data_IF_678789756547
#
_entry.id   IF_678789756547
#
_cell.length_a   1.000
_cell.length_b   1.000
_cell.length_c   1.000
_cell.angle_alpha   90.00
_cell.angle_beta   90.00
_cell.angle_gamma   90.00
#
_symmetry.space_group_name_H-M   'P 1'
#
loop_
_entity.id
_entity.type
_entity.pdbx_description
1 polymer ?
#
# COMPACT_ATOMS: atom_id res chain seq x y z
N UNK A 1 -15.33 40.90 -14.45
CA UNK A 1 -17.14 40.78 -14.13
C UNK A 1 -16.71 40.07 -13.69
N UNK A 2 -17.66 39.92 -12.34
CA UNK A 2 -17.85 38.82 -11.44
C UNK A 2 -18.79 37.94 -11.70
N UNK A 3 -18.26 36.94 -11.64
CA UNK A 3 -19.30 35.01 -12.27
C UNK A 3 -20.42 35.35 -11.50
N UNK A 4 -21.48 34.96 -12.31
CA UNK A 4 -22.50 34.74 -11.34
C UNK A 4 -22.77 33.21 -11.07
N UNK A 5 -23.16 33.34 -9.39
CA UNK A 5 -23.04 31.66 -8.74
C UNK A 5 -24.35 31.29 -9.04
N UNK A 6 -24.46 29.81 -9.72
CA UNK A 6 -25.65 29.06 -9.79
C UNK A 6 -25.74 28.05 -8.59
N UNK A 7 -26.94 27.90 -8.57
CA UNK A 7 -27.26 26.64 -6.90
C UNK A 7 -27.19 25.25 -7.99
N UNK A 8 -26.26 24.13 -7.07
CA UNK A 8 -25.93 23.21 -7.65
C UNK A 8 -26.83 21.93 -7.71
N UNK A 9 -27.08 21.78 -9.11
CA UNK A 9 -28.12 20.77 -8.99
C UNK A 9 -27.97 19.14 -8.29
N UNK A 10 -27.01 18.74 -7.48
CA UNK A 10 -27.14 17.56 -6.74
C UNK A 10 -27.40 18.04 -5.58
N UNK A 11 -27.28 19.67 -4.83
CA UNK A 11 -27.05 19.36 -3.57
C UNK A 11 -28.09 21.11 -3.55
N UNK A 12 -29.01 20.85 -2.64
CA UNK A 12 -29.76 22.31 -2.33
C UNK A 12 -28.92 23.17 -1.36
N UNK A 13 -28.97 24.66 -1.86
CA UNK A 13 -28.42 25.19 -0.75
C UNK A 13 -26.98 25.61 -1.18
N UNK A 14 -25.99 25.06 -1.97
CA UNK A 14 -24.68 24.84 -2.31
C UNK A 14 -25.06 25.95 -3.74
N UNK A 15 -23.99 26.94 -3.64
CA UNK A 15 -23.55 28.12 -4.68
C UNK A 15 -22.29 27.33 -5.57
N UNK A 16 -22.27 27.50 -7.21
CA UNK A 16 -21.10 26.69 -7.43
C UNK A 16 -20.85 27.93 -8.87
N UNK A 17 -19.67 28.11 -9.56
CA UNK A 17 -19.61 28.74 -11.00
C UNK A 17 -18.83 27.65 -11.74
N UNK A 18 -19.07 26.50 -11.46
CA UNK A 18 -18.39 25.32 -12.48
C UNK A 18 -19.62 24.38 -13.18
N UNK A 19 -19.16 23.74 -14.34
CA UNK A 19 -20.61 23.52 -15.21
C UNK A 19 -19.85 21.99 -14.99
N UNK A 20 -20.93 20.88 -15.63
CA UNK A 20 -20.50 19.83 -16.18
C UNK A 20 -19.78 20.19 -17.24
N UNK A 21 -18.89 19.11 -17.97
CA UNK A 21 -18.48 20.07 -19.27
C UNK A 21 -19.17 18.82 -20.12
N UNK A 22 -20.21 18.13 -20.27
CA UNK A 22 -20.83 17.32 -20.78
C UNK A 22 -22.88 18.17 -21.04
N UNK A 23 -23.37 18.11 -20.03
CA UNK A 23 -24.65 18.55 -19.60
C UNK A 23 -24.70 20.45 -19.68
N UNK A 24 -23.63 21.01 -18.95
CA UNK A 24 -23.74 21.94 -18.51
C UNK A 24 -24.41 22.70 -17.12
N UNK A 25 -24.82 21.36 -16.46
CA UNK A 25 -25.37 21.56 -15.27
C UNK A 25 -24.08 22.01 -14.01
N UNK A 26 -24.91 23.00 -13.73
CA UNK A 26 -23.84 23.61 -12.61
C UNK A 26 -23.73 22.86 -11.19
N UNK A 27 -22.49 22.82 -11.07
CA UNK A 27 -22.42 21.29 -9.71
C UNK A 27 -21.20 21.88 -9.12
N UNK A 28 -21.78 22.09 -7.94
CA UNK A 28 -20.50 22.44 -6.68
C UNK A 28 -19.46 21.12 -6.23
N UNK A 29 -18.20 21.46 -5.35
CA UNK A 29 -17.12 20.98 -5.45
C UNK A 29 -17.28 19.53 -4.97
N UNK A 30 -18.24 19.11 -4.17
CA UNK A 30 -18.27 18.01 -3.89
C UNK A 30 -18.85 16.87 -4.65
N UNK A 31 -19.68 17.20 -5.60
CA UNK A 31 -20.04 16.54 -6.41
C UNK A 31 -19.62 16.98 -8.05
N UNK A 32 -18.13 17.16 -7.64
CA UNK A 32 -17.79 17.35 -9.26
C UNK A 32 -16.73 15.53 -9.40
N UNK A 33 -16.97 15.39 -10.30
CA UNK A 33 -16.33 14.06 -10.68
C UNK A 33 -14.55 14.16 -11.46
N UNK A 34 -14.01 15.02 -11.02
CA UNK A 34 -12.78 15.23 -12.62
C UNK A 34 -11.92 14.06 -12.81
N UNK A 35 -11.92 13.84 -14.02
CA UNK A 35 -11.50 12.51 -15.61
C UNK A 35 -11.14 13.21 -16.33
N UNK A 36 -9.61 12.73 -16.61
CA UNK A 36 -9.06 13.38 -18.10
C UNK A 36 -9.17 14.75 -18.32
N UNK A 37 -9.16 15.57 -17.15
CA UNK A 37 -8.99 17.03 -17.41
C UNK A 37 -10.25 17.69 -17.46
N UNK A 38 -11.52 17.59 -17.41
CA UNK A 38 -12.45 17.68 -17.22
C UNK A 38 -13.20 17.47 -16.19
N UNK A 39 -14.69 18.24 -15.84
CA UNK A 39 -14.95 18.01 -14.74
C UNK A 39 -16.79 17.39 -15.11
N UNK A 40 -17.11 16.16 -14.22
CA UNK A 40 -18.24 15.64 -15.13
C UNK A 40 -19.49 15.72 -13.40
N UNK A 41 -20.53 15.72 -14.14
CA UNK A 41 -21.58 15.78 -12.65
C UNK A 41 -22.16 14.42 -12.22
N UNK A 42 -21.79 13.61 -12.90
CA UNK A 42 -21.81 12.18 -13.42
C UNK A 42 -21.33 11.14 -13.72
N UNK A 43 -21.08 9.83 -13.40
CA UNK A 43 -20.55 8.69 -14.71
C UNK A 43 -21.52 8.50 -15.93
N UNK A 44 -22.55 9.09 -15.67
CA UNK A 44 -23.60 8.96 -17.23
C UNK A 44 -22.93 10.25 -17.98
N UNK A 45 -22.44 11.29 -17.92
CA UNK A 45 -21.63 12.42 -18.84
C UNK A 45 -20.10 12.02 -18.84
N UNK A 46 -19.82 11.03 -18.24
CA UNK A 46 -18.18 10.93 -18.42
C UNK A 46 -18.71 10.04 -19.46
N UNK A 47 -19.35 8.70 -19.16
CA UNK A 47 -19.14 8.23 -20.10
C UNK A 47 -19.45 8.63 -21.75
N UNK A 48 -20.43 9.29 -21.69
CA UNK A 48 -20.91 10.08 -23.25
C UNK A 48 -20.07 11.21 -23.68
N UNK A 49 -19.03 11.79 -22.64
CA UNK A 49 -17.79 12.03 -23.74
C UNK A 49 -16.83 11.02 -23.80
N UNK A 50 -16.79 9.91 -23.40
CA UNK A 50 -15.86 8.90 -23.76
C UNK A 50 -16.44 8.38 -25.44
N UNK A 51 -17.42 8.39 -25.38
CA UNK A 51 -18.54 7.70 -26.36
C UNK A 51 -17.73 8.73 -27.62
N UNK A 52 -18.07 9.92 -27.03
CA UNK A 52 -18.13 10.79 -28.27
C UNK A 52 -16.31 11.08 -28.99
N UNK A 53 -15.40 11.25 -27.57
CA UNK A 53 -14.14 11.22 -28.18
C UNK A 53 -13.67 9.72 -29.29
N UNK A 54 -14.38 8.71 -28.63
CA UNK A 54 -14.06 7.60 -29.45
C UNK A 54 -14.91 7.26 -30.95
N UNK A 55 -15.83 8.02 -30.93
CA UNK A 55 -16.66 8.33 -32.55
C UNK A 55 -15.71 9.37 -33.23
N UNK A 56 -15.59 10.39 -32.10
CA UNK A 56 -14.81 11.84 -33.28
C UNK A 56 -13.29 10.73 -33.88
N UNK A 57 -12.59 10.44 -33.30
CA UNK A 57 -11.02 9.70 -33.02
C UNK A 57 -11.50 8.45 -34.53
N UNK A 58 -12.37 7.93 -34.10
CA UNK A 58 -13.05 6.95 -35.42
C UNK A 58 -13.19 7.85 -36.71
N UNK A 59 -13.93 8.54 -36.71
CA UNK A 59 -14.39 9.35 -37.68
C UNK A 59 -13.05 9.80 -38.49
N UNK A 60 -11.89 10.29 -37.80
CA UNK A 60 -10.67 10.68 -38.05
C UNK A 60 -9.58 9.85 -38.49
N UNK A 61 -9.93 8.43 -38.01
CA UNK A 61 -9.32 7.95 -39.07
C UNK A 61 -9.59 7.40 -40.20
N UNK A 62 -11.51 7.37 -40.27
CA UNK A 62 -11.74 6.74 -41.61
C UNK A 62 -11.70 8.05 -42.37
N UNK A 63 -11.65 9.35 -42.10
CA UNK A 63 -11.08 10.48 -43.32
C UNK A 63 -10.00 10.20 -43.73
N UNK A 64 -9.32 9.72 -42.76
CA UNK A 64 -7.90 9.34 -43.55
C UNK A 64 -7.67 8.16 -44.33
N UNK A 65 -8.27 7.40 -43.86
CA UNK A 65 -8.37 5.92 -44.85
C UNK A 65 -9.65 5.90 -46.25
N UNK A 66 -10.09 7.14 -46.15
CA UNK A 66 -10.91 7.15 -47.52
C UNK A 66 -9.77 6.63 -49.07
N UNK A 67 -8.46 6.15 -49.30
CA UNK A 67 -8.30 5.94 -49.93
C UNK A 67 -7.71 4.27 -49.80
N UNK A 68 -8.24 3.57 -49.62
CA UNK A 68 -7.97 2.08 -48.83
C UNK A 68 -9.11 1.45 -49.24
N UNK A 69 -9.85 -0.02 -50.03
CA UNK A 69 -10.63 -0.15 -50.22
C UNK A 69 -10.52 -1.59 -49.09
N UNK A 70 -11.36 -1.02 -47.73
CA UNK A 70 -11.80 -2.07 -46.73
C UNK A 70 -12.00 -3.18 -47.03
N UNK A 71 -11.47 -4.57 -46.84
CA UNK A 71 -11.97 -5.49 -46.93
C UNK A 71 -12.99 -6.38 -46.38
N UNK A 72 -14.09 -6.78 -46.54
CA UNK A 72 -15.19 -6.81 -45.84
C UNK A 72 -15.24 -7.57 -44.04
N UNK A 73 -13.53 -8.33 -44.28
CA UNK A 73 -13.22 -9.17 -42.95
C UNK A 73 -12.86 -7.84 -41.80
N UNK A 74 -12.05 -6.96 -42.56
CA UNK A 74 -12.21 -5.33 -41.43
C UNK A 74 -13.30 -4.94 -41.25
N UNK A 75 -14.60 -5.09 -41.83
CA UNK A 75 -15.66 -4.29 -41.51
C UNK A 75 -15.84 -5.09 -39.92
N UNK A 76 -16.02 -6.32 -40.39
CA UNK A 76 -16.59 -7.47 -39.38
C UNK A 76 -15.65 -7.26 -38.40
N UNK A 77 -14.63 -7.47 -37.95
CA UNK A 77 -13.79 -6.91 -37.27
C UNK A 77 -13.69 -6.13 -36.05
N UNK A 78 -14.25 -4.48 -37.33
CA UNK A 78 -14.34 -3.39 -36.34
C UNK A 78 -15.85 -3.39 -36.14
N UNK A 79 -16.89 -4.02 -36.55
CA UNK A 79 -18.30 -3.97 -36.31
C UNK A 79 -18.50 -5.09 -34.84
N UNK A 80 -17.59 -6.10 -34.51
CA UNK A 80 -17.67 -7.16 -33.19
C UNK A 80 -16.35 -6.48 -32.28
N UNK A 81 -15.46 -5.61 -32.61
CA UNK A 81 -15.17 -4.63 -31.56
C UNK A 81 -16.56 -3.69 -31.24
N UNK A 82 -16.86 -2.72 -31.85
CA UNK A 82 -18.14 -1.68 -30.93
C UNK A 82 -19.11 -2.46 -30.40
N UNK A 83 -19.63 -3.30 -31.04
CA UNK A 83 -20.24 -4.64 -30.56
C UNK A 83 -20.39 -4.96 -28.73
N UNK A 84 -18.89 -5.68 -28.52
CA UNK A 84 -18.15 -5.87 -27.60
C UNK A 84 -18.01 -4.46 -26.86
N UNK A 85 -17.84 -3.48 -27.27
CA UNK A 85 -17.42 -2.62 -26.06
C UNK A 85 -19.20 -1.82 -25.72
N UNK A 86 -20.17 -1.72 -26.58
CA UNK A 86 -21.34 -1.70 -26.49
C UNK A 86 -21.90 -2.58 -25.34
N UNK A 87 -21.99 -3.79 -25.15
CA UNK A 87 -21.78 -4.98 -24.65
C UNK A 87 -21.53 -4.54 -22.93
N UNK A 88 -19.79 -4.33 -22.94
CA UNK A 88 -19.21 -4.32 -21.69
C UNK A 88 -19.75 -2.64 -20.95
N UNK A 89 -20.56 -1.99 -21.59
CA UNK A 89 -20.68 -0.62 -20.90
C UNK A 89 -22.25 -0.66 -20.55
N UNK A 90 -22.78 -1.66 -21.06
CA UNK A 90 -24.70 -1.93 -20.52
C UNK A 90 -24.66 -2.70 -19.56
N UNK A 91 -23.16 -3.30 -19.43
CA UNK A 91 -22.91 -4.60 -18.00
C UNK A 91 -22.44 -3.67 -16.50
N UNK A 92 -21.84 -2.48 -17.31
CA UNK A 92 -21.06 -2.11 -16.46
C UNK A 92 -22.06 -0.90 -15.47
N UNK A 93 -22.95 -0.49 -16.90
CA UNK A 93 -24.20 0.53 -15.95
C UNK A 93 -25.27 -0.39 -14.94
N UNK A 94 -25.55 -1.35 -15.82
CA UNK A 94 -26.42 -2.29 -14.68
C UNK A 94 -25.68 -2.94 -13.21
N UNK A 95 -24.49 -3.13 -13.42
CA UNK A 95 -23.47 -3.27 -11.99
C UNK A 95 -23.93 -2.08 -11.31
N UNK A 96 -23.68 -0.63 -11.95
CA UNK A 96 -23.26 0.77 -11.38
C UNK A 96 -25.07 0.67 -10.76
N UNK A 97 -26.46 0.81 -11.31
CA UNK A 97 -27.79 0.25 -11.00
C UNK A 97 -27.76 -0.26 -10.23
N UNK A 98 -27.43 -1.94 -9.77
CA UNK A 98 -27.09 -2.51 -8.42
C UNK A 98 -26.61 -2.16 -7.69
N UNK A 99 -25.49 -1.87 -7.24
CA UNK A 99 -24.40 -0.94 -6.48
C UNK A 99 -25.53 0.33 -6.12
N UNK A 100 -26.19 1.06 -6.79
CA UNK A 100 -26.85 1.93 -6.10
C UNK A 100 -28.32 1.47 -5.52
N UNK A 101 -28.70 0.78 -6.02
CA UNK A 101 -30.18 -0.31 -5.58
C UNK A 101 -29.65 -0.63 -3.96
N UNK A 102 -28.75 -1.17 -4.20
CA UNK A 102 -28.22 -1.78 -2.93
C UNK A 102 -27.95 -0.96 -1.88
N UNK A 103 -27.01 0.38 -1.94
CA UNK A 103 -27.03 1.46 -0.90
C UNK A 103 -28.00 2.02 -0.81
N UNK A 104 -29.06 1.90 -1.24
CA UNK A 104 -30.30 2.43 -1.26
C UNK A 104 -31.10 1.46 0.03
N UNK A 105 -31.13 0.35 0.26
CA UNK A 105 -31.52 -0.70 1.03
C UNK A 105 -30.95 -0.68 2.25
N UNK A 106 -29.81 0.32 2.58
CA UNK A 106 -28.99 0.76 3.87
C UNK A 106 -30.27 1.95 5.01
N UNK A 107 -30.69 1.53 5.78
CA UNK A 107 -31.54 2.72 6.28
C UNK A 107 -30.53 3.78 6.62
N UNK A 108 -30.50 4.78 6.26
CA UNK A 108 -29.43 6.13 6.26
C UNK A 108 -30.30 6.63 7.55
N UNK A 109 -29.99 7.00 8.39
CA UNK A 109 -30.88 7.78 9.86
C UNK A 109 -30.41 9.15 9.38
N UNK A 110 -31.60 9.51 9.27
CA UNK A 110 -32.39 10.80 8.68
C UNK A 110 -32.03 12.05 10.22
N UNK A 111 -31.38 12.49 10.24
CA UNK A 111 -31.02 13.88 11.29
C UNK A 111 -31.71 15.35 10.85
N UNK A 112 -32.79 15.55 11.31
CA UNK A 112 -33.64 16.84 11.04
C UNK A 112 -32.92 17.98 11.01
N UNK A 113 -32.94 18.88 10.74
CA UNK A 113 -31.56 20.09 10.93
C UNK A 113 -31.97 21.19 12.22
N UNK A 114 -31.55 21.34 13.36
CA UNK A 114 -31.97 22.48 14.80
C UNK A 114 -30.90 23.19 14.13
N UNK A 115 -31.78 24.66 13.79
CA UNK A 115 -31.61 25.76 13.58
C UNK A 115 -31.44 26.56 14.77
N UNK A 116 -30.36 27.65 14.90
CA UNK A 116 -29.46 28.01 15.81
C UNK A 116 -29.52 28.23 17.26
N UNK A 117 -28.27 27.58 17.86
CA UNK A 117 -28.39 28.63 19.38
C UNK A 117 -26.91 28.83 19.49
N UNK A 118 -26.55 29.83 19.71
CA UNK A 118 -25.46 30.61 20.81
C UNK A 118 -23.60 29.92 20.19
N UNK A 119 -23.25 31.51 19.65
CA UNK A 119 -21.77 31.56 19.41
C UNK A 119 -21.08 31.03 20.74
N UNK A 120 -20.47 29.56 21.05
CA UNK A 120 -19.18 29.69 22.12
C UNK A 120 -17.94 29.95 21.43
N UNK A 121 -17.44 30.56 22.28
CA UNK A 121 -16.10 31.26 22.08
C UNK A 121 -15.25 30.21 21.52
N UNK A 122 -14.67 30.72 20.43
CA UNK A 122 -13.68 30.04 19.86
C UNK A 122 -12.78 28.77 20.71
N UNK A 123 -12.99 27.76 20.90
CA UNK A 123 -12.18 26.74 21.02
C UNK A 123 -11.01 26.60 20.43
N UNK A 124 -9.84 27.21 21.04
CA UNK A 124 -8.60 26.15 20.80
C UNK A 124 -8.20 25.01 19.34
N UNK A 125 -8.16 24.90 18.53
CA UNK A 125 -8.33 23.39 17.67
C UNK A 125 -7.12 22.17 18.25
N UNK A 126 -7.84 21.67 19.46
CA UNK A 126 -7.17 20.54 19.52
C UNK A 126 -7.97 19.60 18.85
N UNK A 127 -6.86 18.72 17.60
CA UNK A 127 -7.60 17.84 16.71
C UNK A 127 -6.53 16.86 16.84
N UNK A 128 -6.27 15.42 17.20
CA UNK A 128 -5.76 14.67 16.60
C UNK A 128 -5.81 13.88 15.58
N UNK A 129 -4.84 13.46 15.01
CA UNK A 129 -4.68 12.42 13.86
C UNK A 129 -5.07 11.07 14.05
N UNK A 130 -6.03 10.91 13.34
CA UNK A 130 -6.97 9.88 13.34
C UNK A 130 -5.98 8.63 12.66
N UNK A 131 -5.41 7.60 13.25
CA UNK A 131 -5.06 6.66 12.94
C UNK A 131 -5.45 5.93 11.66
N UNK A 132 -4.70 5.32 10.68
CA UNK A 132 -4.91 4.67 9.49
C UNK A 132 -6.13 3.53 9.79
N UNK A 133 -7.30 3.79 9.82
CA UNK A 133 -8.26 2.57 10.08
C UNK A 133 -7.49 0.95 9.62
N UNK A 134 -7.29 0.10 9.98
CA UNK A 134 -7.12 -0.96 10.07
C UNK A 134 -5.72 -1.42 9.82
N UNK A 135 -4.62 -0.42 10.66
CA UNK A 135 -3.59 -0.43 10.82
C UNK A 135 -3.21 -1.64 12.04
N UNK A 136 -1.99 -2.74 11.68
CA UNK A 136 -1.22 -3.87 12.38
C UNK A 136 -0.55 -2.98 13.22
N UNK A 137 -0.95 -2.99 14.60
CA UNK A 137 -0.22 -2.75 15.86
C UNK A 137 0.92 -3.72 16.03
N UNK A 138 2.47 -3.85 15.60
CA UNK A 138 3.45 -4.95 15.97
C UNK A 138 4.19 -4.74 17.20
N UNK A 139 4.08 -3.74 17.91
CA UNK A 139 4.45 -3.04 19.53
C UNK A 139 2.71 -2.74 19.89
N UNK A 140 2.70 -3.31 21.13
CA UNK A 140 1.50 -2.07 22.21
C UNK A 140 2.49 -0.72 22.28
N UNK A 141 2.62 -0.40 21.73
CA UNK A 141 3.01 1.37 21.25
C UNK A 141 2.32 1.82 20.43
N UNK A 142 2.23 2.95 20.91
CA UNK A 142 1.30 4.14 19.48
C UNK A 142 1.97 5.60 19.82
N UNK A 143 2.00 5.98 18.71
CA UNK A 143 2.52 7.61 18.16
C UNK A 143 0.84 8.48 18.35
N UNK A 144 1.00 9.28 19.25
CA UNK A 144 -0.30 10.12 18.77
C UNK A 144 -0.15 11.58 18.31
N UNK A 145 -0.50 12.07 17.61
CA UNK A 145 0.26 13.20 16.64
C UNK A 145 -0.83 13.96 16.25
N UNK A 146 -0.68 15.41 16.86
CA UNK A 146 -1.97 16.15 16.07
C UNK A 146 -2.35 17.51 16.19
N UNK A 147 -2.88 18.42 16.11
CA UNK A 147 -2.35 19.72 15.92
C UNK A 147 -3.22 20.27 17.17
N UNK A 148 -2.32 21.43 17.74
CA UNK A 148 -2.83 22.43 19.09
C UNK A 148 -1.97 23.57 19.15
N UNK A 149 -2.43 24.69 19.76
CA UNK A 149 -2.07 26.28 20.15
C UNK A 149 -0.70 25.84 20.20
N UNK A 150 0.43 26.25 20.20
CA UNK A 150 1.92 26.47 20.13
C UNK A 150 2.03 27.34 21.73
N UNK A 151 0.79 27.94 22.72
CA UNK A 151 0.71 28.04 23.97
C UNK A 151 0.44 27.29 24.99
N UNK A 152 -0.28 25.91 24.03
CA UNK A 152 -0.98 25.11 24.91
C UNK A 152 -0.25 23.79 25.74
N UNK A 153 -0.31 23.43 26.81
CA UNK A 153 0.28 22.57 27.89
C UNK A 153 -0.67 20.79 27.24
N UNK A 154 0.14 19.94 26.68
CA UNK A 154 -1.09 19.18 26.39
C UNK A 154 -0.51 17.68 27.48
N UNK A 155 -1.26 17.62 27.99
CA UNK A 155 -1.66 16.41 28.71
C UNK A 155 -2.44 15.10 28.86
N UNK A 156 -1.61 14.24 28.21
CA UNK A 156 -2.20 12.49 27.85
C UNK A 156 -2.22 11.88 29.59
N UNK A 157 -3.65 11.63 29.90
CA UNK A 157 -3.90 10.73 30.93
C UNK A 157 -4.24 9.32 30.40
N UNK A 158 -4.25 8.69 31.54
CA UNK A 158 -4.30 7.16 31.65
C UNK A 158 -5.25 6.93 33.28
N UNK A 159 -6.43 6.29 33.23
CA UNK A 159 -6.95 6.76 34.51
C UNK A 159 -7.04 7.65 35.51
N UNK A 160 -6.67 8.46 35.23
CA UNK A 160 -6.93 10.02 35.67
C UNK A 160 -5.58 10.58 36.36
N UNK A 161 -4.64 9.65 35.32
CA UNK A 161 -2.91 9.69 35.66
C UNK A 161 -2.32 10.34 34.65
N UNK A 162 -1.18 11.54 34.65
CA UNK A 162 -0.89 12.02 33.56
C UNK A 162 0.17 10.49 33.33
N UNK A 163 0.56 10.35 31.68
CA UNK A 163 1.65 9.45 31.30
C UNK A 163 2.21 9.88 30.37
N UNK A 164 1.98 11.04 29.49
CA UNK A 164 2.85 11.72 28.73
C UNK A 164 2.29 13.46 28.60
N UNK A 165 3.61 14.45 28.48
CA UNK A 165 3.43 15.67 28.16
C UNK A 165 4.02 15.93 27.42
N UNK A 166 3.48 17.47 26.45
CA UNK A 166 4.18 17.85 24.89
C UNK A 166 3.67 19.07 25.09
N UNK A 167 4.60 19.95 24.42
CA UNK A 167 4.09 21.32 24.14
C UNK A 167 4.05 21.20 22.67
N UNK A 168 3.26 22.03 21.91
CA UNK A 168 3.24 21.85 20.45
C UNK A 168 4.36 22.81 19.64
N UNK A 169 4.95 22.70 18.55
CA UNK A 169 5.79 23.16 17.58
C UNK A 169 5.21 23.23 16.12
N UNK A 170 5.34 24.57 16.29
CA UNK A 170 4.80 25.18 14.46
C UNK A 170 3.56 24.82 14.67
N UNK A 171 2.19 24.68 15.78
CA UNK A 171 1.01 24.04 15.65
C UNK A 171 0.58 22.62 16.04
N UNK A 172 2.04 22.21 15.99
CA UNK A 172 1.78 20.15 16.16
C UNK A 172 2.70 20.08 17.25
N UNK A 173 1.78 18.96 17.56
CA UNK A 173 2.42 17.98 18.64
C UNK A 173 2.38 16.20 18.23
N UNK A 174 3.70 15.60 18.82
CA UNK A 174 3.58 14.12 18.83
C UNK A 174 4.07 13.34 20.09
N UNK A 175 3.29 13.10 20.33
CA UNK A 175 3.70 11.96 21.45
C UNK A 175 3.59 10.26 21.36
N UNK A 176 4.85 9.79 21.47
CA UNK A 176 5.60 8.60 20.79
C UNK A 176 5.31 7.98 21.92
N UNK A 177 5.66 6.50 21.79
CA UNK A 177 5.96 5.66 23.21
C UNK A 177 4.80 5.14 23.76
N UNK A 178 3.94 5.52 23.53
CA UNK A 178 2.28 5.38 24.36
C UNK A 178 2.18 4.39 24.54
N UNK A 179 2.35 3.43 25.85
CA UNK A 179 2.10 2.05 26.02
C UNK A 179 0.48 1.73 25.92
N UNK A 180 0.09 1.01 25.35
CA UNK A 180 -0.91 0.52 25.35
C UNK A 180 -1.19 -0.93 25.62
N UNK A 181 -2.83 -1.31 26.32
CA UNK A 181 -2.91 -2.55 26.99
C UNK A 181 -4.40 -2.89 27.11
N UNK A 182 -4.92 -4.20 26.59
CA UNK A 182 -6.21 -4.34 26.90
C UNK A 182 -6.86 -3.59 28.20
N UNK A 183 -6.35 -3.41 29.68
CA UNK A 183 -6.61 -3.06 30.51
C UNK A 183 -6.34 -1.30 30.35
N UNK A 184 -5.98 -0.78 29.45
CA UNK A 184 -5.38 0.52 29.04
C UNK A 184 -5.13 0.82 28.12
N UNK A 185 -6.64 0.72 27.57
CA UNK A 185 -6.86 1.16 26.28
C UNK A 185 -7.65 2.51 25.94
N UNK A 186 -7.80 3.20 26.93
CA UNK A 186 -8.66 4.64 26.78
C UNK A 186 -7.52 5.48 27.66
N UNK A 187 -7.60 6.83 27.13
CA UNK A 187 -6.77 7.72 27.27
C UNK A 187 -7.91 9.09 27.09
N UNK A 188 -7.07 10.42 27.82
CA UNK A 188 -7.90 11.59 27.77
C UNK A 188 -6.58 12.70 27.46
N UNK A 189 -6.76 12.70 26.15
CA UNK A 189 -5.71 14.43 26.28
C UNK A 189 -5.82 15.72 26.31
N UNK A 190 -5.83 16.17 27.13
CA UNK A 190 -6.13 17.46 27.77
C UNK A 190 -4.96 18.82 27.18
N UNK A 191 -5.90 19.58 27.02
CA UNK A 191 -4.88 21.06 26.91
C UNK A 191 -5.06 22.61 27.57
N UNK A 192 -3.68 22.48 28.07
CA UNK A 192 -4.04 23.66 29.38
C UNK A 192 -3.22 24.82 28.52
N UNK A 193 -4.30 26.27 29.00
CA UNK A 193 -3.44 27.56 28.99
C UNK A 193 -2.29 27.49 29.55
N UNK A 194 -1.52 28.87 29.43
CA UNK A 194 -0.51 29.34 29.70
C UNK A 194 -0.81 29.42 31.12
N UNK A 195 -1.88 29.99 32.19
CA UNK A 195 -2.46 30.07 33.36
C UNK A 195 -2.67 28.46 34.00
N UNK A 196 -2.77 27.10 33.12
CA UNK A 196 -2.82 25.85 33.65
C UNK A 196 -4.37 25.91 33.80
N UNK A 197 -5.43 26.46 32.62
CA UNK A 197 -6.75 26.07 32.63
C UNK A 197 -7.29 25.30 31.40
N UNK A 198 -7.92 24.01 32.25
CA UNK A 198 -8.01 23.49 30.88
C UNK A 198 -8.71 24.08 29.84
N UNK A 199 -8.85 24.20 28.41
CA UNK A 199 -9.05 24.71 27.37
C UNK A 199 -9.89 23.78 26.08
N UNK A 200 -9.04 22.23 26.22
CA UNK A 200 -10.07 21.41 25.28
C UNK A 200 -9.70 20.07 25.94
N UNK A 201 -10.61 19.05 25.65
CA UNK A 201 -10.15 17.87 26.14
C UNK A 201 -10.37 16.39 24.98
N UNK A 202 -10.10 15.48 24.61
CA UNK A 202 -10.34 14.76 23.45
C UNK A 202 -10.17 13.60 24.19
N UNK A 203 -10.92 12.36 24.14
CA UNK A 203 -10.86 11.14 24.58
C UNK A 203 -10.73 10.53 23.56
N UNK A 204 -9.39 9.24 23.68
CA UNK A 204 -8.87 8.31 23.10
C UNK A 204 -9.30 7.15 23.35
N UNK A 205 -9.89 6.40 22.55
CA UNK A 205 -10.33 5.01 22.47
C UNK A 205 -9.63 3.80 21.79
N UNK A 206 -8.99 3.18 22.31
CA UNK A 206 -8.05 2.07 21.34
C UNK A 206 -9.00 0.64 22.19
N UNK A 207 -9.46 -0.17 20.50
CA UNK A 207 -9.69 -1.24 20.42
C UNK A 207 -8.84 -2.44 20.28
N UNK A 208 -8.69 -3.73 20.84
CA UNK A 208 -8.04 -4.42 20.90
C UNK A 208 -8.91 -5.67 20.13
N UNK A 209 -8.34 -5.83 18.52
CA UNK A 209 -9.30 -6.85 17.91
C UNK A 209 -8.08 -7.30 17.14
N UNK A 210 -8.33 -8.53 16.94
CA UNK A 210 -7.62 -9.45 15.57
C UNK A 210 -7.54 -8.68 14.31
N UNK A 211 -6.24 -8.25 13.93
CA UNK A 211 -6.69 -7.50 12.66
C UNK A 211 -7.84 -8.28 11.25
N UNK A 212 -8.80 -7.41 11.23
CA UNK A 212 -9.64 -8.15 10.17
C UNK A 212 -8.91 -9.09 8.95
N UNK A 213 -10.15 -10.08 8.50
CA UNK A 213 -9.53 -10.62 7.53
C UNK A 213 -9.35 -10.25 6.31
N UNK A 214 -10.28 -9.52 5.65
CA UNK A 214 -10.00 -8.25 4.67
C UNK A 214 -8.53 -7.78 4.80
N UNK A 215 -8.56 -6.76 5.63
CA UNK A 215 -7.13 -6.41 6.03
C UNK A 215 -5.66 -6.95 5.87
N UNK A 216 -5.74 -8.30 6.12
CA UNK A 216 -5.03 -9.25 6.15
C UNK A 216 -4.91 -10.03 5.43
N UNK A 217 -5.73 -9.60 4.32
CA UNK A 217 -5.72 -10.04 3.03
C UNK A 217 -5.63 -9.14 1.32
N UNK A 218 -4.66 -8.05 2.27
CA UNK A 218 -4.58 -6.77 1.78
C UNK A 218 -3.04 -6.83 1.39
N UNK A 219 -2.50 -7.14 0.87
CA UNK A 219 -1.28 -6.76 0.37
C UNK A 219 -0.27 -5.51 0.92
N UNK A 220 0.71 -5.45 1.28
CA UNK A 220 1.86 -4.59 1.65
C UNK A 220 2.45 -4.17 0.45
N UNK A 221 2.59 -3.49 -0.52
CA UNK A 221 3.58 -3.11 -1.51
C UNK A 221 4.22 -2.00 -0.87
N UNK A 222 4.28 -1.29 -0.33
CA UNK A 222 4.93 0.40 -0.12
C UNK A 222 4.20 0.44 1.43
N UNK A 223 5.05 1.08 2.07
CA UNK A 223 4.97 1.86 3.51
C UNK A 223 4.32 3.16 3.49
N UNK A 224 4.46 3.91 4.23
CA UNK A 224 3.87 5.65 4.05
C UNK A 224 4.83 5.86 3.27
N UNK A 225 4.37 6.96 2.39
CA UNK A 225 5.26 7.69 1.40
C UNK A 225 5.62 9.20 2.03
N UNK A 226 5.28 9.34 3.08
CA UNK A 226 5.46 11.09 3.93
C UNK A 226 6.74 10.55 4.59
N UNK A 227 7.02 9.14 4.49
CA UNK A 227 8.39 9.09 5.60
C UNK A 227 9.34 8.62 4.80
N UNK A 228 10.35 9.14 5.06
CA UNK A 228 11.70 8.33 4.10
C UNK A 228 12.78 7.56 4.61
N UNK A 229 11.73 6.39 4.31
CA UNK A 229 12.13 5.02 4.99
C UNK A 229 11.69 3.88 3.76
N UNK A 230 12.95 3.18 3.55
CA UNK A 230 13.22 1.84 2.73
C UNK A 230 13.33 0.84 3.28
N UNK A 231 12.87 -0.20 3.21
CA UNK A 231 12.80 -2.05 3.78
C UNK A 231 13.65 -2.29 2.31
N UNK A 232 14.91 -2.77 2.54
CA UNK A 232 15.74 -4.12 2.16
C UNK A 232 15.15 -5.22 2.44
N UNK A 233 14.09 -6.01 1.16
CA UNK A 233 13.86 -7.09 1.44
C UNK A 233 14.93 -8.48 0.79
N UNK A 234 14.95 -9.63 1.16
CA UNK A 234 15.53 -10.84 0.84
C UNK A 234 14.84 -12.22 0.55
N UNK A 235 14.50 -12.98 -0.51
CA UNK A 235 14.28 -13.91 -0.37
C UNK A 235 15.02 -15.06 -0.51
N UNK A 236 15.12 -16.12 0.66
CA UNK A 236 16.04 -17.31 0.39
C UNK A 236 14.76 -18.78 0.07
N UNK A 237 15.62 -19.43 -1.18
CA UNK A 237 14.94 -20.76 -1.94
C UNK A 237 15.91 -21.38 -1.36
N UNK A 238 16.43 -22.11 -2.72
CA UNK A 238 17.08 -23.38 -2.30
C UNK A 238 18.41 -23.17 -2.08
N UNK A 239 19.35 -21.68 -2.69
CA UNK A 239 20.82 -21.50 -2.04
C UNK A 239 21.23 -20.32 -1.15
N UNK A 240 22.15 -20.98 -0.51
CA UNK A 240 23.18 -20.33 0.22
C UNK A 240 24.70 -19.76 0.35
N UNK A 241 25.01 -19.69 -1.19
CA UNK A 241 26.36 -19.61 -1.47
C UNK A 241 27.25 -18.38 -1.44
N UNK A 242 25.91 -17.60 -1.34
CA UNK A 242 26.23 -15.60 -0.97
C UNK A 242 25.98 -15.51 0.00
N UNK A 243 24.90 -16.00 1.15
CA UNK A 243 23.93 -15.43 1.99
C UNK A 243 25.32 -15.02 3.08
N UNK A 244 25.98 -15.51 3.43
CA UNK A 244 27.43 -15.05 4.34
C UNK A 244 28.19 -13.85 3.82
N UNK A 245 27.99 -13.53 2.68
CA UNK A 245 28.75 -12.06 2.32
C UNK A 245 27.40 -11.13 2.25
N UNK A 246 26.30 -11.18 1.94
CA UNK A 246 25.30 -10.75 2.15
C UNK A 246 25.31 -9.85 3.82
N UNK A 247 25.48 -11.11 4.75
CA UNK A 247 25.27 -10.57 6.24
C UNK A 247 26.18 -9.94 6.80
N UNK A 248 27.35 -10.29 6.14
CA UNK A 248 28.53 -9.52 6.49
C UNK A 248 28.71 -8.14 6.08
N UNK A 249 28.04 -7.57 5.25
CA UNK A 249 27.65 -6.54 4.89
C UNK A 249 26.94 -5.51 5.48
N UNK A 250 25.71 -6.28 5.76
CA UNK A 250 24.28 -5.68 6.46
C UNK A 250 24.86 -5.62 7.87
N UNK A 251 25.94 -6.35 8.67
CA UNK A 251 26.38 -6.00 9.71
C UNK A 251 27.45 -4.96 9.88
N UNK A 252 28.13 -5.00 8.70
CA UNK A 252 29.11 -3.62 8.77
C UNK A 252 28.42 -2.47 8.40
N UNK A 253 27.16 -2.38 7.61
CA UNK A 253 26.66 -1.63 7.35
C UNK A 253 25.42 -0.75 9.01
N UNK A 254 25.25 -1.59 9.65
CA UNK A 254 24.38 -1.62 10.45
C UNK A 254 23.08 -1.61 10.12
N UNK A 255 22.65 -2.56 9.51
CA UNK A 255 21.02 -2.58 8.74
C UNK A 255 20.37 -3.68 8.73
N UNK A 256 19.64 -3.58 9.48
CA UNK A 256 18.49 -4.60 9.97
C UNK A 256 17.41 -4.89 9.17
N UNK A 257 16.91 -6.09 8.07
CA UNK A 257 16.35 -6.43 7.21
C UNK A 257 15.12 -7.19 7.25
N UNK A 258 14.13 -7.30 6.40
CA UNK A 258 12.83 -8.37 6.47
C UNK A 258 13.52 -9.47 5.43
N UNK A 259 13.63 -10.69 5.51
CA UNK A 259 14.21 -12.25 5.01
C UNK A 259 13.00 -12.75 5.13
N UNK A 260 12.61 -13.35 3.94
CA UNK A 260 11.74 -14.43 3.56
C UNK A 260 12.47 -16.10 3.46
N UNK A 261 11.98 -16.75 4.16
CA UNK A 261 12.73 -18.09 3.94
C UNK A 261 11.62 -18.96 3.69
N UNK A 262 12.47 -19.67 2.77
CA UNK A 262 11.11 -21.18 2.08
C UNK A 262 11.71 -22.18 3.61
N UNK A 263 10.94 -23.02 3.61
CA UNK A 263 11.29 -24.21 4.39
C UNK A 263 12.30 -25.21 4.05
N UNK A 264 12.43 -25.70 3.31
CA UNK A 264 14.11 -25.92 2.29
C UNK A 264 14.92 -25.28 2.50
N UNK A 265 15.13 -24.08 2.49
CA UNK A 265 16.12 -23.26 2.78
C UNK A 265 16.42 -23.74 4.32
N UNK A 266 15.52 -22.96 5.62
CA UNK A 266 15.41 -23.54 6.79
C UNK A 266 16.39 -24.86 6.96
N UNK A 267 15.41 -26.01 5.87
CA UNK A 267 15.99 -27.44 6.73
C UNK A 267 17.05 -27.86 6.00
N UNK A 268 18.09 -26.96 5.15
CA UNK A 268 19.34 -26.92 4.55
C UNK A 268 20.73 -26.30 5.03
N UNK A 269 19.84 -25.05 5.54
CA UNK A 269 20.99 -24.60 6.12
C UNK A 269 20.21 -24.04 7.39
N UNK A 270 19.99 -24.92 8.67
CA UNK A 270 19.74 -24.22 9.80
C UNK A 270 20.93 -23.40 10.56
N UNK A 271 21.99 -23.73 10.34
CA UNK A 271 23.13 -22.73 11.03
C UNK A 271 23.26 -21.40 10.37
N UNK A 272 23.02 -20.83 9.26
CA UNK A 272 22.69 -20.06 8.16
C UNK A 272 21.42 -19.35 9.02
N UNK A 273 20.15 -19.55 9.30
CA UNK A 273 18.86 -19.33 9.45
C UNK A 273 19.50 -19.06 11.43
N UNK A 274 20.05 -20.00 11.91
CA UNK A 274 20.49 -19.14 13.52
C UNK A 274 20.89 -17.82 13.11
N UNK A 275 22.17 -17.74 12.39
CA UNK A 275 22.98 -16.90 12.06
C UNK A 275 22.03 -15.75 12.32
N UNK A 276 21.29 -15.79 10.74
CA UNK A 276 20.30 -14.33 10.90
C UNK A 276 19.35 -14.08 11.69
N UNK A 277 18.86 -14.65 12.46
CA UNK A 277 18.20 -14.70 13.97
C UNK A 277 18.66 -14.02 14.93
N UNK A 278 20.10 -14.91 15.33
CA UNK A 278 21.00 -13.62 16.03
C UNK A 278 21.61 -12.58 15.42
N UNK A 279 21.71 -12.23 14.72
CA UNK A 279 21.93 -10.97 14.02
C UNK A 279 21.05 -9.89 13.87
N UNK A 280 19.56 -10.43 14.04
CA UNK A 280 18.72 -9.47 15.21
C UNK A 280 18.04 -9.04 13.26
N UNK A 281 17.54 -9.56 12.07
CA UNK A 281 16.75 -9.75 11.16
C UNK A 281 15.59 -10.26 11.56
N UNK A 282 14.85 -9.81 10.90
CA UNK A 282 12.95 -10.00 10.84
C UNK A 282 12.96 -11.19 9.89
N UNK A 283 12.28 -12.50 10.20
CA UNK A 283 11.85 -13.60 8.84
C UNK A 283 10.50 -13.72 8.86
N UNK A 284 10.07 -13.73 7.35
CA UNK A 284 9.13 -13.92 6.98
C UNK A 284 8.66 -15.06 6.34
N UNK A 285 7.50 -15.63 6.30
CA UNK A 285 7.24 -17.21 5.70
C UNK A 285 7.05 -16.82 4.00
N UNK A 286 8.15 -17.85 3.48
CA UNK A 286 8.41 -17.91 2.29
C UNK A 286 7.68 -19.02 1.19
N UNK A 287 6.70 -19.75 1.86
CA UNK A 287 6.15 -21.35 1.87
C UNK A 287 6.93 -22.20 1.66
N UNK A 288 6.96 -23.46 1.82
CA UNK A 288 7.98 -24.64 2.27
C UNK A 288 8.61 -24.90 0.97
N UNK A 289 7.89 -25.00 -0.43
CA UNK A 289 8.55 -25.85 -0.92
C UNK A 289 8.59 -24.64 -2.65
N UNK A 290 8.53 -23.58 -2.29
CA UNK A 290 8.41 -22.30 -3.50
C UNK A 290 7.57 -22.64 -4.63
N UNK A 291 6.44 -23.27 -4.35
CA UNK A 291 5.48 -23.45 -5.93
C UNK A 291 4.82 -22.71 -6.42
N UNK A 292 4.73 -22.69 -7.65
CA UNK A 292 3.98 -21.53 -8.24
C UNK A 292 2.53 -21.78 -8.08
N UNK A 293 1.74 -20.53 -7.34
CA UNK A 293 0.42 -20.53 -6.92
C UNK A 293 -0.82 -20.37 -7.73
N UNK A 294 -0.24 -19.88 -8.69
CA UNK A 294 -1.56 -19.59 -9.79
C UNK A 294 -1.01 -19.58 -11.14
N UNK A 295 -1.59 -19.68 -12.28
CA UNK A 295 -1.65 -19.66 -13.55
C UNK A 295 -0.73 -18.83 -14.43
N UNK A 296 0.52 -17.85 -13.46
CA UNK A 296 1.04 -16.96 -14.40
C UNK A 296 1.81 -17.15 -15.08
N UNK A 297 3.13 -18.11 -14.61
CA UNK A 297 3.83 -19.06 -15.21
C UNK A 297 3.79 -19.34 -16.66
N UNK A 298 2.19 -20.16 -16.77
CA UNK A 298 1.64 -20.96 -18.05
C UNK A 298 1.03 -19.69 -19.22
N UNK A 299 0.15 -18.42 -18.35
CA UNK A 299 -0.59 -17.98 -19.02
C UNK A 299 -0.54 -16.46 -19.28
N UNK A 300 0.17 -15.71 -17.86
CA UNK A 300 0.28 -14.60 -17.41
C UNK A 300 -0.54 -14.20 -16.67
N UNK A 301 -2.11 -14.96 -16.28
CA UNK A 301 -2.79 -14.63 -15.53
C UNK A 301 -2.83 -15.56 -14.06
N UNK A 302 -3.37 -14.60 -13.10
CA UNK A 302 -2.88 -14.84 -11.72
C UNK A 302 -4.43 -15.75 -11.01
N UNK A 303 -4.91 -16.76 -11.96
CA UNK A 303 -5.51 -17.80 -11.82
C UNK A 303 -5.14 -18.92 -11.13
N UNK A 304 -6.16 -19.22 -10.00
CA UNK A 304 -5.35 -20.28 -9.00
C UNK A 304 -4.91 -21.25 -9.50
N UNK A 305 -3.97 -22.16 -9.70
CA UNK A 305 -3.71 -23.61 -10.27
C UNK A 305 -4.70 -24.34 -9.30
N UNK A 306 -5.23 -25.29 -10.35
CA UNK A 306 -6.27 -26.37 -10.31
C UNK A 306 -5.36 -27.21 -8.76
N UNK A 307 -4.27 -27.29 -8.74
CA UNK A 307 -3.68 -28.65 -7.75
C UNK A 307 -3.27 -27.58 -6.38
N UNK A 308 -3.85 -26.09 -6.50
CA UNK A 308 -3.54 -25.26 -5.25
C UNK A 308 -4.87 -25.47 -4.55
N UNK A 309 -5.30 -26.54 -3.88
CA UNK A 309 -5.90 -26.12 -2.62
C UNK A 309 -6.08 -24.94 -1.70
N UNK A 310 -6.79 -24.41 -0.70
CA UNK A 310 -6.60 -24.23 0.61
C UNK A 310 -6.09 -24.39 1.10
N UNK A 311 -5.42 -26.19 2.12
CA UNK A 311 -5.16 -26.92 2.39
C UNK A 311 -3.90 -27.15 2.40
N UNK A 312 -3.66 -27.56 0.83
CA UNK A 312 -2.28 -27.67 0.69
C UNK A 312 -1.39 -26.29 1.08
N UNK A 313 -2.16 -24.80 0.49
CA UNK A 313 -1.34 -23.57 0.68
C UNK A 313 -1.34 -23.47 1.90
N UNK A 314 -2.03 -23.71 3.11
CA UNK A 314 -1.86 -23.58 4.66
C UNK A 314 -0.79 -24.28 5.30
N UNK A 315 -0.33 -25.92 4.25
CA UNK A 315 0.52 -26.49 4.94
C UNK A 315 1.40 -25.95 4.60
N UNK A 316 2.04 -25.45 3.30
CA UNK A 316 3.03 -24.98 2.88
C UNK A 316 3.61 -23.66 4.18
N UNK A 317 2.43 -22.92 4.86
CA UNK A 317 3.30 -22.16 5.44
C UNK A 317 3.30 -22.30 7.02
N UNK A 318 2.29 -23.35 7.20
CA UNK A 318 2.29 -23.75 9.24
C UNK A 318 3.90 -25.00 8.95
N UNK A 319 3.89 -25.55 7.88
CA UNK A 319 5.31 -26.19 8.10
C UNK A 319 6.26 -25.81 8.27
N UNK A 320 6.44 -24.69 7.12
CA UNK A 320 7.68 -23.74 7.58
C UNK A 320 7.75 -22.70 8.81
N UNK A 321 6.78 -22.22 9.07
CA UNK A 321 6.67 -21.78 10.65
C UNK A 321 7.34 -23.03 11.54
N UNK A 322 6.93 -23.67 11.68
CA UNK A 322 6.87 -25.26 12.39
C UNK A 322 8.22 -25.08 12.71
N UNK A 323 9.21 -25.45 11.20
CA UNK A 323 10.21 -25.89 11.10
C UNK A 323 11.08 -24.77 11.63
N UNK A 324 10.79 -23.57 11.04
CA UNK A 324 11.48 -22.40 11.75
C UNK A 324 11.42 -22.09 13.34
N UNK A 325 10.37 -22.42 13.85
CA UNK A 325 10.25 -22.57 15.12
C UNK A 325 11.24 -24.05 15.87
N UNK A 326 11.17 -24.70 15.76
CA UNK A 326 11.76 -25.88 16.06
C UNK A 326 13.52 -25.85 15.83
N UNK A 327 13.95 -25.03 14.35
CA UNK A 327 15.69 -24.62 14.18
C UNK A 327 15.94 -23.88 15.47
N UNK A 328 15.27 -22.69 15.72
CA UNK A 328 15.48 -21.35 16.25
C UNK A 328 15.04 -21.04 17.57
N UNK A 329 13.95 -21.77 18.01
CA UNK A 329 13.27 -21.28 19.19
C UNK A 329 12.45 -19.79 18.98
N UNK A 330 12.08 -19.39 17.66
CA UNK A 330 11.35 -18.23 17.73
C UNK A 330 10.34 -18.64 16.55
N UNK A 331 9.30 -17.22 16.61
CA UNK A 331 8.14 -17.70 16.07
C UNK A 331 8.96 -16.09 14.57
N UNK A 332 8.23 -16.64 13.40
CA UNK A 332 8.41 -15.85 12.18
C UNK A 332 7.19 -14.35 12.45
N UNK A 333 8.03 -13.34 11.97
CA UNK A 333 6.72 -12.43 12.08
C UNK A 333 5.92 -12.69 11.28
N UNK A 334 4.44 -12.18 11.49
CA UNK A 334 2.98 -12.79 10.77
C UNK A 334 2.96 -11.97 9.24
N UNK A 335 4.29 -11.93 8.74
CA UNK A 335 4.30 -11.61 6.56
C UNK A 335 4.82 -13.26 6.08
N UNK A 336 4.04 -13.29 5.12
CA UNK A 336 4.60 -13.80 4.17
C UNK A 336 4.42 -13.55 2.75
N UNK A 337 5.35 -13.69 1.75
CA UNK A 337 5.72 -13.15 0.61
C UNK A 337 5.38 -14.80 -0.61
N UNK A 338 4.76 -14.25 -1.49
CA UNK A 338 4.28 -15.19 -2.43
C UNK A 338 5.36 -15.87 -3.55
N UNK A 339 5.92 -16.76 -3.65
CA UNK A 339 7.24 -17.67 -4.75
C UNK A 339 6.35 -16.65 -5.89
N UNK A 340 7.18 -15.97 -6.59
CA UNK A 340 7.38 -15.70 -7.91
C UNK A 340 6.63 -14.43 -7.99
N UNK A 341 5.84 -13.74 -7.15
CA UNK A 341 4.93 -12.69 -6.74
C UNK A 341 3.34 -13.24 -7.41
N UNK A 342 3.28 -14.68 -7.39
CA UNK A 342 2.11 -15.83 -7.87
C UNK A 342 1.16 -15.26 -6.64
N UNK A 343 0.23 -14.28 -6.43
CA UNK A 343 -1.03 -14.27 -5.81
C UNK A 343 -1.84 -13.54 -5.99
N UNK A 344 -3.47 -14.28 -5.16
CA UNK A 344 -4.36 -12.99 -5.80
C UNK A 344 -5.30 -13.63 -4.66
N UNK A 345 -6.69 -12.89 -4.39
CA UNK A 345 -7.40 -12.04 -3.04
C UNK A 345 -7.58 -13.37 -2.75
N UNK A 346 -7.88 -14.94 -3.38
CA UNK A 346 -8.15 -15.93 -2.76
C UNK A 346 -7.13 -16.76 -1.58
N UNK A 347 -5.87 -16.53 -2.59
CA UNK A 347 -4.39 -16.94 -2.13
C UNK A 347 -4.41 -16.14 -0.35
N UNK A 348 -4.22 -14.81 -1.07
CA UNK A 348 -4.21 -14.11 0.12
C UNK A 348 -5.13 -14.13 1.35
N UNK A 349 -6.45 -14.52 1.17
CA UNK A 349 -7.63 -15.03 2.27
C UNK A 349 -6.86 -16.30 2.82
N UNK A 350 -6.39 -17.06 2.25
CA UNK A 350 -6.01 -18.45 2.43
C UNK A 350 -5.18 -18.03 4.03
N UNK A 351 -3.90 -17.21 2.99
CA UNK A 351 -2.86 -16.17 4.34
C UNK A 351 -3.45 -15.85 5.64
N UNK A 352 -4.31 -15.30 5.33
CA UNK A 352 -4.89 -13.94 6.39
C UNK A 352 -5.49 -15.17 7.47
N UNK A 353 -6.50 -16.46 6.85
CA UNK A 353 -6.67 -16.97 8.09
C UNK A 353 -5.97 -17.22 9.03
N UNK A 354 -4.87 -17.64 8.69
CA UNK A 354 -3.68 -17.60 9.39
C UNK A 354 -2.94 -17.08 10.15
N UNK A 355 -3.43 -15.65 9.27
CA UNK A 355 -2.68 -14.56 10.66
C UNK A 355 -1.25 -13.99 9.72
N UNK A 356 -1.09 -14.36 8.73
CA UNK A 356 0.07 -13.75 7.99
C UNK A 356 -0.53 -12.30 7.00
N UNK A 357 0.12 -11.80 6.89
CA UNK A 357 0.11 -10.84 5.73
C UNK A 357 0.66 -10.72 4.17
N UNK A 358 0.34 -10.76 3.33
CA UNK A 358 1.23 -10.55 2.18
C UNK A 358 2.04 -9.74 2.11
N UNK A 359 3.99 -9.51 1.88
CA UNK A 359 4.49 -8.37 1.78
C UNK A 359 5.02 -8.58 0.26
N UNK A 360 4.60 -7.96 -0.69
CA UNK A 360 4.98 -8.17 -2.22
C UNK A 360 5.96 -7.01 -2.06
N UNK A 361 6.96 -6.53 -3.38
CA UNK A 361 7.51 -5.04 -3.82
C UNK A 361 6.90 -3.80 -4.17
N UNK A 362 7.64 -3.13 -4.09
CA UNK A 362 6.87 -1.46 -4.50
C UNK A 362 7.32 -1.40 -6.35
N UNK A 363 5.76 -0.68 -6.83
CA UNK A 363 5.87 -0.30 -7.95
C UNK A 363 6.04 1.02 -7.72
N UNK A 364 6.57 1.37 -9.17
CA UNK A 364 6.29 2.80 -9.30
C UNK A 364 5.02 3.04 -10.26
N UNK A 365 4.71 3.89 -11.01
CA UNK A 365 4.00 4.35 -11.90
C UNK A 365 3.50 3.91 -12.67
N UNK A 366 4.00 2.41 -13.48
CA UNK A 366 3.55 1.35 -13.85
C UNK A 366 4.26 0.38 -13.18
N UNK A 367 3.54 -0.95 -14.04
CA UNK A 367 4.04 -2.22 -13.48
C UNK A 367 5.89 -2.40 -14.39
N UNK A 368 6.49 -1.96 -14.65
CA UNK A 368 7.99 -1.59 -15.61
C UNK A 368 8.48 -1.08 -14.25
N UNK A 369 8.10 -0.04 -13.98
CA UNK A 369 9.15 0.75 -12.73
C UNK A 369 8.73 0.09 -11.70
N UNK A 370 10.19 -0.77 -10.99
CA UNK A 370 9.59 -1.41 -9.74
C UNK A 370 11.00 -1.42 -9.03
N UNK A 371 10.46 -1.89 -7.91
CA UNK A 371 11.93 -2.46 -6.96
C UNK A 371 11.95 -4.15 -6.69
N UNK A 372 11.60 -4.69 -7.90
CA UNK A 372 12.58 -6.08 -8.13
C UNK A 372 13.62 -6.00 -8.69
N UNK A 373 14.89 -6.48 -8.19
CA UNK A 373 16.32 -5.91 -8.52
C UNK A 373 16.57 -6.93 -9.57
N UNK A 374 15.25 -8.40 -9.89
CA UNK A 374 16.67 -9.03 -10.65
C UNK A 374 17.19 -9.66 -10.82
N UNK A 375 18.18 -9.55 -9.55
CA UNK A 375 19.24 -10.31 -9.13
C UNK A 375 19.66 -11.32 -9.36
N UNK A 376 18.40 -12.14 -9.48
CA UNK A 376 18.57 -13.84 -9.41
C UNK A 376 18.67 -14.16 -11.30
N UNK A 377 18.22 -13.22 -11.67
CA UNK A 377 19.12 -13.73 -13.47
C UNK A 377 20.10 -13.71 -13.64
N UNK A 378 20.49 -14.76 -13.88
CA UNK A 378 21.88 -15.58 -13.72
C UNK A 378 22.95 -15.07 -14.93
N UNK A 379 22.48 -15.23 -16.30
CA UNK A 379 23.27 -15.18 -17.50
C UNK A 379 23.11 -14.47 -18.22
N UNK A 380 23.88 -13.14 -18.65
CA UNK A 380 23.44 -11.64 -19.59
C UNK A 380 22.63 -12.29 -20.41
N UNK A 381 22.63 -13.17 -21.26
CA UNK A 381 22.21 -13.45 -22.47
C UNK A 381 20.38 -13.70 -21.99
N UNK A 382 19.89 -13.45 -20.91
CA UNK A 382 19.09 -13.62 -20.16
C UNK A 382 17.92 -12.77 -20.23
N UNK A 383 16.35 -12.67 -20.86
CA UNK A 383 15.38 -11.42 -20.75
C UNK A 383 15.54 -11.13 -19.45
N UNK A 384 16.22 -9.87 -18.65
CA UNK A 384 15.88 -9.40 -17.91
C UNK A 384 16.79 -9.12 -17.33
N UNK A 385 18.16 -9.92 -17.18
CA UNK A 385 19.29 -9.51 -17.00
C UNK A 385 19.86 -8.05 -16.23
N UNK A 386 20.61 -8.03 -15.68
CA UNK A 386 20.80 -6.79 -15.16
C UNK A 386 22.35 -6.88 -14.31
N UNK A 387 23.12 -6.24 -14.82
CA UNK A 387 24.33 -6.44 -13.97
C UNK A 387 24.36 -5.77 -12.48
N UNK A 388 25.16 -6.02 -11.73
CA UNK A 388 25.10 -5.25 -10.55
C UNK A 388 25.23 -3.44 -10.24
N UNK A 389 25.77 -2.73 -11.65
CA UNK A 389 25.98 -1.62 -11.70
C UNK A 389 24.35 -1.07 -11.88
N UNK A 390 24.12 -1.70 -13.16
CA UNK A 390 22.35 -1.41 -13.50
C UNK A 390 21.35 -1.61 -12.58
N UNK A 391 21.21 -2.85 -11.83
CA UNK A 391 20.59 -2.75 -10.17
C UNK A 391 21.16 -1.50 -9.66
N UNK A 392 22.16 -1.09 -8.92
CA UNK A 392 22.37 -0.28 -8.00
C UNK A 392 21.95 1.14 -8.86
N UNK A 393 21.97 1.58 -9.92
CA UNK A 393 21.55 2.62 -10.78
C UNK A 393 19.87 2.50 -10.52
N UNK A 394 19.63 1.27 -11.08
CA UNK A 394 17.73 1.50 -11.52
C UNK A 394 17.28 2.06 -9.84
N UNK A 395 17.89 1.06 -8.60
CA UNK A 395 17.42 1.89 -7.23
C UNK A 395 17.52 3.07 -7.18
N UNK A 396 18.51 4.07 -7.59
CA UNK A 396 18.58 4.90 -7.26
C UNK A 396 17.89 5.91 -8.31
N UNK A 397 17.96 5.22 -9.13
CA UNK A 397 16.86 6.45 -10.30
C UNK A 397 15.41 6.57 -9.80
N UNK A 398 15.09 5.18 -9.43
CA UNK A 398 13.81 5.33 -8.25
C UNK A 398 13.74 6.11 -7.26
N UNK A 399 15.06 5.88 -6.23
CA UNK A 399 14.81 6.93 -5.43
C UNK A 399 14.90 8.80 -5.37
N UNK A 400 15.19 9.21 -6.50
CA UNK A 400 15.72 10.26 -7.14
C UNK A 400 14.25 11.01 -7.37
N UNK A 401 13.07 10.06 -8.06
CA UNK A 401 12.15 10.86 -8.53
C UNK A 401 10.91 11.67 -7.72
N UNK A 402 10.64 12.67 -8.05
CA UNK A 402 9.95 13.87 -7.64
C UNK A 402 8.57 13.14 -7.23
N UNK A 403 7.93 13.62 -6.66
CA UNK A 403 6.46 13.14 -5.74
C UNK A 403 6.58 12.04 -4.49
N UNK A 404 8.11 12.09 -3.79
CA UNK A 404 8.28 11.07 -2.79
C UNK A 404 9.25 9.97 -3.62
N UNK A 405 10.27 9.77 -4.24
CA UNK A 405 10.71 9.03 -4.98
C UNK A 405 10.68 7.61 -4.43
N UNK A 406 11.31 6.92 -3.00
CA UNK A 406 11.63 5.66 -2.66
C UNK A 406 10.81 5.96 -1.37
N UNK A 407 10.49 6.01 -1.03
CA UNK A 407 9.70 6.92 0.42
C UNK A 407 8.81 5.84 0.81
N UNK A 408 8.85 5.01 1.81
CA UNK A 408 8.09 3.74 1.91
C UNK A 408 8.61 2.43 1.15
N UNK A 409 9.43 2.86 0.29
CA UNK A 409 9.69 1.56 -0.39
C UNK A 409 10.64 0.53 -0.01
N UNK A 410 9.66 -0.66 -0.70
CA UNK A 410 9.78 -2.15 -0.34
C UNK A 410 10.97 -2.60 -1.39
N UNK A 411 12.37 -3.15 -1.42
CA UNK A 411 13.19 -3.58 -2.38
C UNK A 411 13.16 -5.06 -2.28
N UNK A 412 12.93 -5.88 -3.13
CA UNK A 412 13.28 -7.29 -3.48
C UNK A 412 14.36 -7.62 -4.11
N UNK A 413 15.62 -8.15 -3.17
CA UNK A 413 16.30 -8.94 -3.31
C UNK A 413 17.17 -10.78 -3.27
N UNK A 414 17.67 -11.03 -3.54
CA UNK A 414 17.50 -13.13 -2.79
C UNK A 414 19.08 -13.06 -2.14
N UNK A 415 19.15 -14.21 -1.21
CA UNK A 415 20.47 -14.63 -0.52
C UNK A 415 21.09 -15.51 -0.91
N UNK A 416 20.47 -16.04 -2.36
CA UNK A 416 21.26 -17.14 -3.26
C UNK A 416 21.76 -16.43 -4.87
N UNK A 417 22.49 -17.10 -5.38
CA UNK A 417 22.85 -16.90 -6.69
C UNK A 417 23.07 -17.77 -7.57
N UNK A 418 22.55 -18.05 -9.09
CA UNK A 418 23.36 -18.92 -9.74
C UNK A 418 24.27 -17.79 -11.06
N UNK A 419 24.39 -17.02 -10.37
CA UNK A 419 25.37 -16.25 -11.22
C UNK A 419 26.80 -16.76 -11.22
N UNK A 420 28.15 -16.66 -11.56
CA UNK A 420 29.02 -17.14 -11.53
C UNK A 420 30.19 -15.89 -12.00
N UNK A 421 29.85 -15.00 -12.15
CA UNK A 421 30.18 -13.02 -11.97
C UNK A 421 29.13 -12.21 -12.20
N UNK A 422 29.61 -11.20 -12.02
CA UNK A 422 28.93 -9.94 -11.52
C UNK A 422 27.80 -10.57 -10.22
N UNK A 423 28.28 -10.60 -8.87
CA UNK A 423 26.98 -10.63 -7.93
C UNK A 423 26.73 -9.63 -7.64
N UNK A 424 25.24 -9.05 -7.89
CA UNK A 424 24.71 -8.20 -7.17
C UNK A 424 25.12 -7.85 -5.54
N UNK A 425 25.50 -8.80 -4.86
CA UNK A 425 25.79 -8.42 -3.67
C UNK A 425 27.18 -7.34 -3.22
N UNK A 426 27.72 -7.42 -4.44
CA UNK A 426 29.23 -6.18 -4.25
C UNK A 426 28.97 -4.74 -4.66
N UNK A 427 27.49 -4.74 -5.06
CA UNK A 427 27.50 -3.29 -5.01
C UNK A 427 26.14 -2.80 -3.66
N UNK A 428 25.86 -3.90 -3.23
CA UNK A 428 24.83 -3.69 -1.36
C UNK A 428 25.94 -2.28 -0.87
N UNK A 429 27.03 -2.29 -0.70
CA UNK A 429 27.28 -1.41 0.23
C UNK A 429 26.99 -0.16 -0.29
N UNK A 430 27.08 0.45 -1.65
CA UNK A 430 27.21 1.80 -2.23
C UNK A 430 25.53 2.00 -2.72
N UNK A 431 24.76 1.16 -2.47
CA UNK A 431 23.52 1.00 -2.66
C UNK A 431 22.68 1.80 -1.12
N UNK A 432 23.25 1.05 -0.37
CA UNK A 432 23.21 1.08 1.49
C UNK A 432 23.65 2.78 1.59
N UNK A 433 25.02 3.15 0.92
CA UNK A 433 25.43 4.75 1.55
C UNK A 433 24.64 5.60 0.95
N UNK A 434 24.06 5.19 -0.43
CA UNK A 434 23.37 6.10 -1.20
C UNK A 434 22.80 6.52 -1.32
N UNK A 435 21.56 5.44 -0.36
CA UNK A 435 20.31 6.18 -0.01
C UNK A 435 20.40 6.90 1.16
N UNK A 436 21.23 6.34 2.15
CA UNK A 436 21.61 6.95 3.49
C UNK A 436 21.78 8.59 2.94
N UNK A 437 23.25 8.54 2.01
CA UNK A 437 23.24 10.07 1.60
C UNK A 437 22.26 10.87 1.35
N UNK A 438 21.07 10.40 0.64
CA UNK A 438 19.60 11.07 -0.09
C UNK A 438 19.09 10.90 1.42
N UNK A 439 19.46 10.77 2.72
CA UNK A 439 18.46 10.32 3.84
C UNK A 439 17.41 9.75 4.29
N UNK A 440 17.46 8.46 3.45
CA UNK A 440 16.85 7.50 3.34
C UNK A 440 16.93 6.69 4.80
N UNK A 441 16.12 6.09 5.51
CA UNK A 441 15.82 5.19 6.80
C UNK A 441 15.98 4.06 6.18
N UNK A 442 16.82 3.38 6.45
CA UNK A 442 16.67 1.70 6.39
C UNK A 442 16.36 1.25 7.31
N UNK A 443 15.29 0.09 7.43
CA UNK A 443 14.30 -0.14 8.19
C UNK A 443 13.80 -1.71 7.76
N UNK A 444 13.31 -2.36 8.24
CA UNK A 444 12.48 -3.72 8.84
C UNK A 444 11.17 -3.18 8.04
N UNK A 445 10.47 -4.86 7.08
CA UNK A 445 9.12 -4.78 6.70
C UNK A 445 7.92 -4.03 7.37
N UNK A 446 8.27 -4.87 9.11
CA UNK A 446 7.51 -4.50 10.33
C UNK A 446 7.52 -2.95 10.96
N UNK A 447 8.63 -2.35 10.38
CA UNK A 447 8.94 -0.63 11.24
C UNK A 447 8.19 0.08 10.14
N UNK A 448 8.19 -0.33 8.49
CA UNK A 448 7.84 0.59 7.24
C UNK A 448 6.35 0.86 7.12
N UNK A 449 5.22 -0.33 7.91
CA UNK A 449 4.28 -0.61 7.70
C UNK A 449 2.89 -0.04 9.15
N UNK A 450 3.88 0.76 10.06
CA UNK A 450 3.39 1.58 11.86
C UNK A 450 2.19 2.09 11.36
#
# INVERSE_FOLDING_TARGET
>A
MAKKLEVCVNHAGRYTNRHCYVCHKSICKDCQKVRSHHIFCGKTCWYRFLLREFFQSFQKKFRNTRKVILSQNTLILWGTIVLLFLILMRQNLQLSHKIETLQKKTPGRFWSPVTPNEEKPKSSPLVVQKPVKGAMVLSNKITIRGIADDGAILILEQKNKPVAVTLPQNGKFVLKDIQISRASSHFKLKALSSEGKVTAIEELHFHYAPPSIRFLATPIRRGDRSQREIALTFDGGALNNITGKILDILRQKNVLCTIFLTGEFIRRYPETVRRIVREGHKIGNHTFHHPHLTTYAKNRRQATRENMTRERFQKELTQTAKLFEEVTGKKMAPYWRAPYGESNPEIRLWAAELGYREVDWTFGKDQKENMDTRDWVAHPGDAGYQTGEEIKEKILKFADEKNGGANGAIILMHLGSNRTRDFPYKKLPEIIDSLRANHYKLVTVGEIVK
#
